data_IF_332405794319
#
_entry.id   IF_332405794319
#
_cell.length_a   1.000
_cell.length_b   1.000
_cell.length_c   1.000
_cell.angle_alpha   90.00
_cell.angle_beta   90.00
_cell.angle_gamma   90.00
#
_symmetry.space_group_name_H-M   'P 1'
#
loop_
_entity.id
_entity.type
_entity.pdbx_description
1 polymer ?
#
# COMPACT_ATOMS: atom_id res chain seq x y z
N UNK A 1 8.14 -19.39 -8.78
CA UNK A 1 7.66 -19.94 -9.39
C UNK A 1 6.50 -20.77 -9.16
N UNK A 2 6.21 -21.12 -7.95
CA UNK A 2 5.43 -21.64 -7.37
C UNK A 2 3.58 -21.17 -7.19
N UNK A 3 3.28 -20.21 -7.56
CA UNK A 3 2.07 -20.11 -7.38
C UNK A 3 1.53 -19.54 -9.01
N UNK A 4 0.41 -20.38 -9.33
CA UNK A 4 -0.44 -20.11 -11.00
C UNK A 4 -1.31 -18.90 -10.37
N UNK A 5 -0.57 -17.82 -11.84
CA UNK A 5 -0.92 -16.37 -11.93
C UNK A 5 -2.18 -16.27 -12.56
N UNK A 6 -3.40 -15.57 -11.94
CA UNK A 6 -4.20 -14.71 -13.11
C UNK A 6 -4.23 -13.79 -12.97
N UNK A 7 -4.56 -13.02 -14.15
CA UNK A 7 -4.84 -11.63 -13.93
C UNK A 7 -6.35 -10.74 -14.09
N UNK A 8 -6.84 -9.88 -13.40
CA UNK A 8 -7.84 -9.46 -13.70
C UNK A 8 -7.75 -7.55 -13.63
N UNK A 9 -8.13 -7.23 -14.91
CA UNK A 9 -7.76 -5.63 -15.00
C UNK A 9 -9.41 -5.13 -15.32
N UNK A 10 -9.46 -4.24 -15.04
CA UNK A 10 -10.79 -3.19 -14.74
C UNK A 10 -9.93 -1.57 -15.10
N UNK A 11 -11.06 -0.58 -15.36
CA UNK A 11 -10.78 0.70 -15.51
C UNK A 11 -11.69 1.51 -14.63
N UNK A 12 -11.33 2.24 -14.36
CA UNK A 12 -11.63 2.95 -12.59
C UNK A 12 -12.02 4.54 -13.16
N UNK A 13 -13.00 5.21 -13.13
CA UNK A 13 -13.17 6.82 -13.36
C UNK A 13 -12.69 7.43 -11.70
N UNK A 14 -11.59 8.30 -12.00
CA UNK A 14 -11.07 9.05 -11.09
C UNK A 14 -11.57 10.29 -10.89
N UNK A 15 -12.40 11.00 -11.76
CA UNK A 15 -12.63 12.22 -11.58
C UNK A 15 -13.25 12.69 -9.97
N UNK A 16 -13.68 11.69 -9.11
CA UNK A 16 -14.27 12.23 -8.05
C UNK A 16 -13.17 12.36 -7.21
N UNK A 17 -12.53 11.39 -6.98
CA UNK A 17 -11.19 11.17 -6.27
C UNK A 17 -10.21 12.31 -6.61
N UNK A 18 -10.38 12.59 -7.54
CA UNK A 18 -9.35 13.74 -8.14
C UNK A 18 -10.41 15.04 -7.51
N UNK A 19 -11.24 15.38 -7.35
CA UNK A 19 -11.57 16.60 -6.70
C UNK A 19 -11.84 16.73 -5.59
N UNK A 20 -12.29 15.57 -4.56
CA UNK A 20 -11.79 14.84 -3.22
C UNK A 20 -10.37 15.38 -2.79
N UNK A 21 -9.81 14.72 -3.30
CA UNK A 21 -7.58 15.32 -3.28
C UNK A 21 -7.63 16.46 -3.35
N UNK A 22 -8.20 17.32 -4.46
CA UNK A 22 -7.98 18.85 -4.17
C UNK A 22 -8.60 19.67 -2.68
N UNK A 23 -9.75 19.27 -2.65
CA UNK A 23 -10.02 19.61 -1.43
C UNK A 23 -9.95 19.24 -0.17
N UNK A 24 -9.63 18.03 -0.32
CA UNK A 24 -8.29 17.70 1.20
C UNK A 24 -7.19 18.22 1.12
N UNK A 25 -5.94 18.68 -0.04
CA UNK A 25 -5.15 18.92 0.24
C UNK A 25 -5.14 20.60 0.49
N UNK A 26 -6.47 20.99 0.55
CA UNK A 26 -6.38 22.68 0.75
C UNK A 26 -6.28 22.80 2.14
N UNK A 27 -6.44 21.88 3.30
CA UNK A 27 -6.19 22.35 4.66
C UNK A 27 -4.80 20.82 5.13
N UNK A 28 -4.61 20.13 4.12
CA UNK A 28 -4.04 18.81 4.93
C UNK A 28 -2.36 19.74 5.33
N UNK A 29 -2.13 19.45 5.78
CA UNK A 29 -0.76 19.64 6.40
C UNK A 29 0.34 18.90 5.27
N UNK A 30 0.18 17.85 5.67
CA UNK A 30 0.83 16.62 4.24
C UNK A 30 -0.11 16.79 3.47
N UNK A 31 1.03 17.22 1.75
CA UNK A 31 -0.08 16.79 0.50
C UNK A 31 -0.27 15.21 0.51
N UNK A 32 -1.38 14.89 0.16
CA UNK A 32 -1.92 13.88 -0.07
C UNK A 32 -1.96 13.56 -1.56
N UNK A 33 -1.46 12.19 -2.29
CA UNK A 33 -1.21 11.60 -3.05
C UNK A 33 -2.45 10.89 -3.71
N UNK A 34 -2.34 10.56 -4.94
CA UNK A 34 -3.56 9.00 -5.32
C UNK A 34 -2.89 7.90 -5.10
N UNK A 35 -1.52 7.52 -4.58
CA UNK A 35 -1.31 7.02 -4.13
C UNK A 35 -2.17 6.10 -3.06
N UNK A 36 -2.16 7.42 -1.72
CA UNK A 36 -2.82 7.26 -0.68
C UNK A 36 -3.66 7.20 -0.51
N UNK A 37 -5.04 7.56 -1.40
CA UNK A 37 -5.82 7.26 -1.77
C UNK A 37 -6.62 5.44 -2.27
N UNK A 38 -5.13 5.26 -3.25
CA UNK A 38 -5.71 3.82 -3.56
C UNK A 38 -5.38 2.81 -2.25
N UNK A 39 -4.21 3.14 -1.68
CA UNK A 39 -3.77 2.25 -0.59
C UNK A 39 -4.61 2.27 0.58
N UNK A 40 -5.53 3.69 0.91
CA UNK A 40 -6.69 3.41 1.90
C UNK A 40 -8.06 3.11 1.40
N UNK A 41 -8.12 2.73 0.21
CA UNK A 41 -9.30 1.93 -0.36
C UNK A 41 -9.02 0.35 -0.26
N UNK A 42 -7.92 0.30 -0.69
CA UNK A 42 -7.42 -1.35 -1.04
C UNK A 42 -7.33 -1.51 0.83
N UNK A 43 -6.68 -0.83 1.83
CA UNK A 43 -7.16 -1.81 2.93
C UNK A 43 -8.38 -1.80 3.43
N UNK A 44 -9.27 -0.75 3.23
CA UNK A 44 -10.82 -0.60 3.55
C UNK A 44 -11.35 -2.53 2.39
N UNK A 45 -10.68 -2.40 1.37
CA UNK A 45 -11.37 -3.83 0.89
C UNK A 45 -10.99 -4.94 1.19
N UNK A 46 -9.49 -5.48 1.59
CA UNK A 46 -8.83 -6.42 1.79
C UNK A 46 -9.57 -6.62 3.43
N UNK A 47 -10.13 -5.75 4.38
CA UNK A 47 -10.71 -5.92 5.48
C UNK A 47 -12.00 -6.19 5.42
N UNK A 48 -12.80 -5.98 4.23
CA UNK A 48 -14.14 -6.27 3.68
C UNK A 48 -14.23 -7.68 3.07
N UNK A 49 -12.83 -8.47 2.46
CA UNK A 49 -12.40 -9.66 1.65
C UNK A 49 -11.40 -10.47 2.49
N UNK A 50 -11.61 -10.44 3.69
CA UNK A 50 -10.35 -11.38 4.39
C UNK A 50 -9.33 -12.86 4.11
N UNK A 51 -10.65 -13.28 2.82
CA UNK A 51 -9.60 -14.58 1.90
C UNK A 51 -8.75 -13.81 0.71
N UNK A 52 -8.75 -12.48 0.66
CA UNK A 52 -7.85 -12.11 -0.47
C UNK A 52 -6.53 -11.59 0.34
N UNK A 53 -6.82 -11.24 1.42
CA UNK A 53 -5.62 -10.97 2.64
C UNK A 53 -5.01 -12.25 3.30
N UNK A 54 -4.77 -13.16 2.83
CA UNK A 54 -4.45 -14.41 2.78
C UNK A 54 -3.34 -14.86 2.58
N UNK A 55 -2.94 -16.17 3.12
CA UNK A 55 -1.20 -16.79 2.96
C UNK A 55 -1.15 -18.35 2.53
N UNK A 56 -0.84 -18.61 1.62
CA UNK A 56 -0.80 -20.32 1.27
C UNK A 56 -0.01 -20.92 2.10
N UNK A 57 0.22 -21.71 3.22
CA UNK A 57 1.14 -22.60 3.70
C UNK A 57 1.65 -23.76 3.56
N UNK A 58 1.27 -24.42 2.38
CA UNK A 58 1.65 -25.20 1.75
C UNK A 58 0.54 -26.47 1.82
N UNK A 59 0.13 -26.68 3.06
CA UNK A 59 -0.97 -27.68 3.65
C UNK A 59 -2.45 -26.92 4.26
N UNK A 60 -2.74 -25.34 4.32
CA UNK A 60 -3.17 -24.67 4.74
C UNK A 60 -3.08 -23.41 4.61
N UNK A 61 -4.68 -22.51 4.80
CA UNK A 61 -4.82 -21.46 4.29
C UNK A 61 -4.91 -20.68 6.08
N UNK A 62 -3.73 -19.10 5.76
CA UNK A 62 -3.37 -18.53 6.76
C UNK A 62 -4.29 -17.49 6.41
N UNK A 63 -5.30 -17.13 7.23
CA UNK A 63 -5.99 -15.35 7.11
C UNK A 63 -5.34 -14.72 7.96
N UNK A 64 -4.34 -13.74 7.23
CA UNK A 64 -4.21 -12.37 7.83
C UNK A 64 -5.01 -11.54 8.32
N UNK A 65 -5.05 -11.23 9.86
CA UNK A 65 -6.12 -10.54 10.46
C UNK A 65 -6.12 -8.87 10.12
N UNK A 66 -3.95 -8.78 10.57
CA UNK A 66 -3.73 -7.37 10.49
C UNK A 66 -3.22 -6.92 8.64
N UNK A 67 -3.59 -5.81 8.10
CA UNK A 67 -3.23 -5.78 6.87
C UNK A 67 -2.15 -4.75 6.52
N UNK A 68 -1.43 -5.48 6.38
CA UNK A 68 0.02 -4.57 6.09
C UNK A 68 0.40 -4.73 4.62
N UNK A 69 0.50 -3.57 3.94
CA UNK A 69 0.39 -3.14 2.69
C UNK A 69 1.88 -2.87 2.97
N UNK A 70 2.79 -3.41 1.72
CA UNK A 70 3.75 -3.03 0.84
C UNK A 70 3.56 -2.28 -0.27
N UNK A 71 4.76 -1.04 -0.03
CA UNK A 71 4.41 -0.25 -1.02
C UNK A 71 5.64 0.09 -2.22
N UNK A 72 5.36 -0.68 -3.74
CA UNK A 72 6.74 -0.61 -3.89
C UNK A 72 7.04 0.91 -3.99
N UNK A 73 8.47 1.29 -4.01
CA UNK A 73 9.24 2.34 -4.49
C UNK A 73 10.62 2.19 -5.20
N UNK A 74 10.49 2.93 -6.17
CA UNK A 74 11.68 3.04 -7.00
C UNK A 74 12.99 3.70 -6.17
N UNK A 75 14.39 2.70 -6.57
CA UNK A 75 15.01 3.47 -6.24
C UNK A 75 16.05 3.32 -7.08
N UNK A 76 17.18 4.11 -6.81
CA UNK A 76 18.20 3.87 -8.36
C UNK A 76 18.96 2.69 -8.25
N UNK A 77 19.33 1.82 -7.37
CA UNK A 77 20.03 0.56 -6.81
C UNK A 77 18.33 -0.80 -7.32
N UNK A 78 17.20 -0.14 -7.78
CA UNK A 78 16.30 -1.27 -8.44
C UNK A 78 14.61 -1.00 -7.33
N UNK A 79 14.09 -1.63 -6.95
CA UNK A 79 12.97 -1.77 -6.31
C UNK A 79 12.81 -2.28 -4.83
N UNK A 80 12.42 -0.79 -3.69
CA UNK A 80 12.30 -1.22 -2.17
C UNK A 80 10.61 -1.61 -1.99
N UNK A 81 10.44 -2.41 -1.07
CA UNK A 81 8.78 -2.49 -0.60
C UNK A 81 8.68 -2.18 0.80
N UNK A 82 8.78 -1.37 1.37
CA UNK A 82 8.52 -0.72 2.52
C UNK A 82 7.07 -0.97 3.30
N UNK A 83 6.80 -1.61 4.08
CA UNK A 83 5.10 -1.94 4.52
C UNK A 83 4.67 -1.15 5.75
N UNK A 84 3.55 -0.17 5.25
CA UNK A 84 2.47 0.42 5.73
C UNK A 84 1.23 -0.59 6.70
N UNK A 85 2.16 -0.47 8.13
CA UNK A 85 1.37 -1.91 8.84
C UNK A 85 0.07 -0.75 9.30
N UNK A 86 -0.41 -2.03 9.67
CA UNK A 86 -2.40 -2.07 10.19
C UNK A 86 -3.25 -0.73 9.26
N UNK A 87 -2.63 -0.96 8.33
CA UNK A 87 -3.16 -0.15 6.75
C UNK A 87 -5.07 0.57 7.46
N UNK A 88 -5.63 -0.36 7.67
CA UNK A 88 -6.91 -0.56 7.95
C UNK A 88 -7.21 0.89 8.51
N UNK A 89 -6.35 0.57 9.59
CA UNK A 89 -6.82 1.46 10.94
C UNK A 89 -5.99 3.03 10.60
N UNK A 90 -5.26 3.41 9.59
CA UNK A 90 -4.39 4.29 9.94
C UNK A 90 -5.40 5.63 8.80
N UNK A 91 -5.58 6.48 9.43
CA UNK A 91 -5.97 8.04 8.66
C UNK A 91 -5.10 8.46 7.21
N UNK A 92 -5.41 8.79 6.34
CA UNK A 92 -5.32 9.20 5.38
C UNK A 92 -3.82 10.04 5.69
N UNK A 93 -4.03 11.23 6.29
CA UNK A 93 -2.50 12.03 6.67
C UNK A 93 -1.72 11.06 7.44
N UNK A 94 -2.22 9.62 8.19
CA UNK A 94 -0.95 9.11 8.52
C UNK A 94 -0.74 8.05 7.73
N UNK A 95 -0.93 7.94 6.51
CA UNK A 95 -0.57 6.63 5.18
C UNK A 95 0.58 7.56 4.61
N UNK A 96 0.09 9.26 4.54
CA UNK A 96 0.70 10.02 3.41
C UNK A 96 1.91 10.10 4.09
N UNK A 97 1.93 10.26 5.51
CA UNK A 97 3.45 10.41 6.26
C UNK A 97 3.97 9.02 5.99
N UNK A 98 4.01 8.06 6.75
CA UNK A 98 4.70 6.88 6.42
C UNK A 98 5.28 6.66 5.08
N UNK A 99 4.32 6.87 3.83
CA UNK A 99 4.69 6.64 2.84
C UNK A 99 5.63 7.52 2.41
N UNK A 100 5.87 8.66 2.54
CA UNK A 100 7.07 10.07 2.57
C UNK A 100 7.84 9.69 3.49
N UNK A 101 7.58 9.37 4.77
CA UNK A 101 9.09 8.46 5.45
C UNK A 101 9.96 7.85 4.85
N UNK A 102 9.00 6.82 4.23
CA UNK A 102 9.71 5.64 3.61
C UNK A 102 10.51 6.08 2.28
N UNK A 103 9.90 6.72 1.67
CA UNK A 103 10.54 7.55 0.57
C UNK A 103 11.48 7.95 0.63
N UNK A 104 11.60 8.81 1.72
CA UNK A 104 12.78 9.52 2.13
C UNK A 104 14.26 8.67 2.02
N UNK A 105 13.92 7.60 3.11
CA UNK A 105 14.40 6.85 3.80
C UNK A 105 15.21 5.86 2.58
N UNK A 106 14.32 5.30 1.64
CA UNK A 106 14.48 4.31 0.69
C UNK A 106 15.58 5.16 -0.58
N UNK A 107 15.26 6.40 -0.43
CA UNK A 107 16.16 7.21 -1.63
C UNK A 107 17.50 7.33 -0.67
N UNK A 108 17.72 8.00 0.75
CA UNK A 108 18.83 7.84 1.63
C UNK A 108 19.72 6.42 2.31
N UNK A 109 18.87 5.72 1.61
CA UNK A 109 19.77 4.05 1.70
C UNK A 109 19.61 3.95 3.38
N UNK A 110 18.26 4.19 3.84
CA UNK A 110 18.07 3.81 5.38
C UNK A 110 16.86 3.38 5.57
N UNK A 111 16.37 2.50 4.86
CA UNK A 111 15.38 1.02 5.15
C UNK A 111 16.34 0.28 6.07
N UNK A 112 15.90 -0.46 6.89
CA UNK A 112 16.08 -1.04 7.43
C UNK A 112 15.46 -2.62 7.27
N UNK A 113 16.00 -4.05 7.11
CA UNK A 113 14.83 -4.82 7.26
C UNK A 113 13.35 -5.41 8.09
N UNK A 114 13.12 -4.74 8.91
CA UNK A 114 12.03 -4.65 9.62
C UNK A 114 11.00 -3.59 9.06
N UNK A 115 11.27 -2.34 7.80
CA UNK A 115 10.53 -1.58 7.02
C UNK A 115 10.27 -2.91 6.42
N UNK A 116 10.55 -3.35 5.44
CA UNK A 116 9.85 -3.91 4.20
C UNK A 116 9.56 -5.65 4.29
N UNK A 117 9.73 -6.32 5.72
CA UNK A 117 8.88 -7.44 6.31
C UNK A 117 7.62 -7.77 6.71
N UNK A 118 7.08 -8.94 6.21
CA UNK A 118 5.30 -8.95 6.77
C UNK A 118 4.65 -8.28 6.23
N UNK A 119 4.63 -8.39 4.93
CA UNK A 119 3.71 -7.52 3.74
C UNK A 119 2.76 -8.72 3.66
N UNK A 120 1.48 -8.41 3.57
CA UNK A 120 0.20 -9.24 3.73
C UNK A 120 -0.06 -8.99 2.29
N UNK A 121 -0.26 -7.67 1.52
CA UNK A 121 -0.53 -7.37 0.21
C UNK A 121 0.00 -6.19 -0.32
N UNK A 122 0.68 -6.59 -1.56
CA UNK A 122 1.66 -5.32 -2.46
C UNK A 122 0.90 -4.40 -3.19
N UNK A 123 0.73 -3.17 -3.80
CA UNK A 123 0.62 -2.14 -4.89
C UNK A 123 1.54 -1.62 -5.26
N UNK A 124 1.31 -1.83 -6.18
CA UNK A 124 2.91 -1.37 -7.44
C UNK A 124 2.37 -0.51 -8.13
N UNK A 125 2.82 0.83 -8.41
CA UNK A 125 2.29 1.60 -9.03
C UNK A 125 3.46 2.21 -9.88
N UNK A 126 3.53 2.50 -11.36
CA UNK A 126 4.50 3.22 -11.98
C UNK A 126 4.18 4.04 -13.00
N UNK A 127 3.40 5.13 -12.54
CA UNK A 127 3.24 6.35 -13.02
C UNK A 127 1.74 6.35 -13.63
#
# INVERSE_FOLDING_TARGET
FTAPHFYLTMSIDMDAAVAARTKLNENAKVKISFNDLVLKATAIALKQHPKINSSWLGDKIRINHHINIGVAVAVDEGLLVPVVRFADTLSLSQITTQVKEFAQKAKDKKLQPSDWEGSTFTISNLG
#
